data_IF_478110191904
#
_entry.id   IF_478110191904
#
_cell.length_a   1.000
_cell.length_b   1.000
_cell.length_c   1.000
_cell.angle_alpha   90.00
_cell.angle_beta   90.00
_cell.angle_gamma   90.00
#
_symmetry.space_group_name_H-M   'P 1'
#
loop_
_entity.id
_entity.type
_entity.pdbx_description
1 polymer ?
#
# COMPACT_ATOMS: atom_id res chain seq x y z
N UNK A 1 5.45 11.43 -8.05
CA UNK A 1 4.70 9.89 -8.26
C UNK A 1 4.47 9.12 -6.38
N UNK A 2 4.03 8.50 -5.91
CA UNK A 2 3.89 8.23 -4.47
C UNK A 2 3.55 6.55 -4.39
N UNK A 3 4.18 6.20 -3.47
CA UNK A 3 3.53 4.61 -3.01
C UNK A 3 2.45 4.85 -1.83
N UNK A 4 1.16 3.56 -2.15
CA UNK A 4 0.39 3.58 -1.09
C UNK A 4 0.47 2.01 -0.74
N UNK A 5 0.44 1.97 0.82
CA UNK A 5 0.16 0.85 1.61
C UNK A 5 -1.40 0.91 2.23
N UNK A 6 -2.71 0.16 1.36
CA UNK A 6 -3.69 0.18 2.10
C UNK A 6 -3.41 -1.62 3.25
N UNK A 7 -3.53 -1.17 4.46
CA UNK A 7 -3.03 -2.26 5.21
C UNK A 7 -3.78 -2.56 6.26
N UNK A 8 -5.13 -3.63 5.96
CA UNK A 8 -5.79 -4.24 6.96
C UNK A 8 -4.93 -4.73 8.90
N UNK A 9 -5.59 -3.76 9.60
CA UNK A 9 -5.32 -3.68 11.02
C UNK A 9 -5.27 -5.57 11.40
N UNK A 10 -5.99 -6.37 10.70
CA UNK A 10 -6.58 -7.49 11.39
C UNK A 10 -7.32 -8.35 10.64
N UNK A 11 -8.80 -8.06 10.88
CA UNK A 11 -9.82 -8.63 10.85
C UNK A 11 -10.39 -8.46 9.29
N UNK A 12 -10.11 -7.12 8.97
CA UNK A 12 -10.70 -6.70 7.81
C UNK A 12 -10.80 -7.42 6.40
N UNK A 13 -11.59 -8.10 5.53
CA UNK A 13 -11.26 -8.93 4.66
C UNK A 13 -10.48 -8.35 3.00
N UNK A 14 -9.72 -8.90 2.63
CA UNK A 14 -9.65 -8.40 1.31
C UNK A 14 -10.02 -7.64 0.39
N UNK A 15 -10.96 -7.99 0.10
CA UNK A 15 -12.13 -7.43 -0.73
C UNK A 15 -12.35 -6.27 -0.36
N UNK A 16 -12.46 -5.87 0.82
CA UNK A 16 -12.86 -4.29 1.61
C UNK A 16 -11.80 -3.44 1.36
N UNK A 17 -10.77 -4.02 1.27
CA UNK A 17 -9.33 -3.28 1.16
C UNK A 17 -9.40 -2.71 -0.14
N UNK A 18 -9.33 -3.90 -1.40
CA UNK A 18 -9.79 -3.62 -2.73
C UNK A 18 -10.34 -2.39 -2.92
N UNK A 19 -11.89 -2.63 -1.93
CA UNK A 19 -13.06 -1.17 -2.54
C UNK A 19 -12.40 -0.03 -2.03
N UNK A 20 -11.79 0.25 -0.56
CA UNK A 20 -11.01 1.01 -0.26
C UNK A 20 -9.68 1.46 -1.24
N UNK A 21 -9.24 0.88 -1.91
CA UNK A 21 -8.01 0.86 -3.21
C UNK A 21 -8.10 1.65 -3.92
N UNK A 22 -9.32 1.21 -4.84
CA UNK A 22 -10.48 1.23 -5.66
C UNK A 22 -10.41 3.16 -5.61
N UNK A 23 -11.03 3.43 -4.56
CA UNK A 23 -10.82 4.52 -4.05
C UNK A 23 -10.13 5.79 -3.69
N UNK A 24 -8.96 5.46 -3.21
CA UNK A 24 -7.57 6.17 -3.19
C UNK A 24 -6.84 6.32 -4.37
N UNK A 25 -7.19 5.12 -4.88
CA UNK A 25 -6.55 5.37 -6.62
C UNK A 25 -6.92 6.45 -7.42
N UNK A 26 -8.28 6.42 -7.54
CA UNK A 26 -9.33 7.79 -8.46
C UNK A 26 -8.88 9.06 -7.83
N UNK A 27 -9.05 9.17 -6.28
CA UNK A 27 -8.42 10.61 -5.70
C UNK A 27 -7.55 10.79 -6.08
N UNK A 28 -6.39 10.02 -5.98
CA UNK A 28 -4.89 10.23 -6.32
C UNK A 28 -4.75 10.42 -8.08
N UNK A 29 -5.01 9.73 -8.98
CA UNK A 29 -5.43 9.93 -10.28
C UNK A 29 -6.23 11.25 -10.75
N UNK A 30 -7.14 11.76 -10.06
CA UNK A 30 -7.97 12.76 -10.27
C UNK A 30 -6.86 14.25 -9.69
N UNK A 31 -6.21 14.26 -9.26
CA UNK A 31 -5.29 15.17 -8.66
C UNK A 31 -3.70 14.83 -9.49
N UNK A 32 -3.77 14.00 -10.12
CA UNK A 32 -2.44 13.86 -11.28
C UNK A 32 -1.25 13.12 -10.48
N UNK A 33 -1.37 12.46 -9.33
CA UNK A 33 -0.79 11.68 -9.09
C UNK A 33 -0.56 10.27 -9.22
N UNK A 34 0.36 9.73 -9.73
CA UNK A 34 0.81 8.77 -10.86
C UNK A 34 1.28 8.10 -9.07
N UNK A 35 0.70 6.71 -8.78
CA UNK A 35 0.63 5.61 -8.04
C UNK A 35 1.70 4.37 -8.25
N UNK A 36 3.32 4.40 -7.79
CA UNK A 36 3.91 3.34 -7.96
C UNK A 36 3.97 2.48 -6.76
N UNK A 37 4.29 0.83 -6.84
CA UNK A 37 4.15 0.14 -6.51
C UNK A 37 3.20 -0.19 -5.23
N UNK A 38 2.10 -0.11 -5.16
CA UNK A 38 0.87 -0.45 -4.46
C UNK A 38 0.46 -1.55 -3.85
N UNK A 39 0.19 -1.29 -2.39
CA UNK A 39 0.94 -2.64 -1.69
C UNK A 39 -1.03 -2.54 -0.84
N UNK A 40 -1.75 -3.72 -1.11
CA UNK A 40 -3.01 -3.61 -0.11
C UNK A 40 -2.90 -5.31 0.39
N UNK A 41 -2.99 -5.45 1.58
CA UNK A 41 -3.43 -6.82 2.67
C UNK A 41 -3.11 -6.63 3.91
N UNK A 42 -2.54 -7.24 4.58
CA UNK A 42 -1.80 -7.00 5.87
C UNK A 42 -0.05 -7.23 6.27
N UNK A 43 0.15 -6.10 6.20
CA UNK A 43 1.50 -5.33 6.33
C UNK A 43 1.84 -5.30 8.05
N UNK A 44 1.12 -4.46 8.76
CA UNK A 44 1.53 -4.10 10.05
C UNK A 44 -0.27 -4.49 10.70
N UNK A 45 -0.08 -5.67 11.49
CA UNK A 45 -1.91 -5.98 12.15
C UNK A 45 -1.90 -5.32 13.42
N UNK A 46 -2.58 -5.29 13.88
CA UNK A 46 -3.12 -5.09 15.46
C UNK A 46 -3.93 -6.24 16.00
N UNK A 47 -3.51 -7.56 16.61
CA UNK A 47 -4.63 -8.98 16.33
C UNK A 47 -5.27 -8.68 15.48
N UNK A 48 -7.00 -9.02 16.25
CA UNK A 48 -7.99 -9.18 15.53
C UNK A 48 -8.97 -7.95 15.01
N UNK A 49 -7.64 -7.08 14.70
CA UNK A 49 -8.68 -5.13 15.26
C UNK A 49 -9.62 -5.39 13.57
N UNK A 50 -10.96 -5.11 13.63
CA UNK A 50 -11.53 -4.64 12.26
C UNK A 50 -11.54 -3.13 11.84
N UNK A 51 -10.25 -2.80 11.16
CA UNK A 51 -10.04 -2.08 10.85
C UNK A 51 -9.11 -1.79 9.41
N UNK A 52 -8.84 -0.42 9.06
CA UNK A 52 -7.45 -0.01 7.99
C UNK A 52 -7.12 1.10 8.25
N UNK A 53 -5.62 0.75 8.07
CA UNK A 53 -4.37 2.20 7.82
C UNK A 53 -4.37 2.75 6.30
N UNK A 54 -4.28 3.70 5.88
CA UNK A 54 -3.39 4.11 5.06
C UNK A 54 -2.11 4.92 5.26
N UNK A 55 -0.76 4.04 4.27
CA UNK A 55 0.40 4.75 4.65
C UNK A 55 0.47 5.80 3.25
N UNK A 56 1.09 6.49 3.27
CA UNK A 56 1.66 7.50 1.57
C UNK A 56 2.95 7.75 1.65
N UNK A 57 3.87 7.50 0.89
CA UNK A 57 4.96 7.66 0.83
C UNK A 57 5.26 8.71 -0.70
N UNK A 58 5.61 10.19 -0.76
CA UNK A 58 5.94 10.72 -1.56
C UNK A 58 7.53 9.93 -1.96
N UNK A 59 7.14 9.80 -3.04
CA UNK A 59 8.72 9.29 -3.89
C UNK A 59 9.15 10.31 -4.70
N UNK A 60 10.65 10.07 -4.55
CA UNK A 60 12.01 10.91 -4.85
C UNK A 60 12.46 10.01 -6.05
N UNK A 61 13.58 10.28 -6.62
CA UNK A 61 14.38 9.39 -7.95
C UNK A 61 15.14 8.18 -6.88
N UNK A 62 15.32 8.44 -5.81
CA UNK A 62 16.47 7.73 -4.64
C UNK A 62 15.16 6.92 -4.01
N UNK A 63 14.41 7.04 -3.45
CA UNK A 63 13.37 6.04 -2.59
C UNK A 63 12.46 5.93 -3.56
N UNK A 64 12.35 5.67 -4.54
CA UNK A 64 11.79 5.20 -5.51
C UNK A 64 12.57 3.39 -5.94
N UNK A 65 13.69 3.64 -6.40
CA UNK A 65 15.16 3.12 -6.89
C UNK A 65 15.23 2.52 -5.66
N UNK A 66 15.28 2.43 -4.48
CA UNK A 66 14.79 1.79 -3.28
C UNK A 66 14.10 0.83 -2.88
N UNK A 67 12.56 1.75 -2.92
CA UNK A 67 11.52 0.54 -2.98
C UNK A 67 11.36 -0.44 -3.98
N UNK A 68 12.10 0.03 -5.26
CA UNK A 68 11.54 -1.21 -6.02
C UNK A 68 12.98 -2.36 -6.30
N UNK A 69 14.32 -2.20 -5.11
CA UNK A 69 15.29 -3.04 -5.27
C UNK A 69 14.88 -4.60 -5.02
N UNK A 70 15.45 -5.11 -5.48
CA UNK A 70 14.82 -6.58 -5.01
C UNK A 70 15.13 -6.82 -3.31
N UNK A 71 14.04 -7.37 -2.69
CA UNK A 71 14.26 -7.87 -1.46
C UNK A 71 13.29 -9.26 -1.30
N UNK A 72 13.81 -10.40 -0.37
CA UNK A 72 12.84 -11.44 -0.35
C UNK A 72 13.08 -11.70 1.18
N UNK A 73 12.07 -11.38 1.83
CA UNK A 73 11.50 -11.84 3.83
C UNK A 73 10.60 -12.59 3.75
N UNK A 74 9.97 -13.36 4.57
CA UNK A 74 9.02 -13.84 5.13
C UNK A 74 7.46 -13.21 4.71
N UNK A 75 7.44 -12.15 4.75
CA UNK A 75 6.31 -11.46 4.19
C UNK A 75 6.11 -10.33 3.10
N UNK A 76 7.34 -10.60 2.69
CA UNK A 76 7.62 -9.02 1.63
C UNK A 76 8.53 -9.95 0.33
N UNK A 77 8.13 -9.76 -1.18
CA UNK A 77 9.17 -10.03 -2.23
C UNK A 77 8.87 -8.93 -3.07
N UNK A 78 9.98 -8.15 -3.56
CA UNK A 78 10.10 -7.92 -5.08
C UNK A 78 10.87 -8.59 -5.66
N UNK A 79 10.53 -8.45 -6.81
CA UNK A 79 11.38 -9.21 -7.87
C UNK A 79 11.98 -7.92 -8.82
#
# INVERSE_FOLDING_TARGET
RLSVIVNSLGATPPEELYILYRIVKQRLEDIGIEIVMPLVGRYATSMEMTGVSFTFCELDQELEALLLAPAHCAFWTVG
#
